data_IF_351445221774
#
_entry.id   IF_351445221774
#
_cell.length_a   1.000
_cell.length_b   1.000
_cell.length_c   1.000
_cell.angle_alpha   90.00
_cell.angle_beta   90.00
_cell.angle_gamma   90.00
#
_symmetry.space_group_name_H-M   'P 1'
#
loop_
_entity.id
_entity.type
_entity.pdbx_description
1 polymer ?
#
# COMPACT_ATOMS: atom_id res chain seq x y z
N UNK A 1 -5.03 3.21 10.91
CA UNK A 1 -5.26 2.93 9.65
C UNK A 1 -4.16 3.35 8.43
N UNK A 2 -3.32 2.38 8.05
CA UNK A 2 -2.46 2.75 7.29
C UNK A 2 -1.76 1.56 6.62
N UNK A 3 -0.83 2.59 5.74
CA UNK A 3 -0.52 1.59 4.24
C UNK A 3 1.01 0.70 4.51
N UNK A 4 0.90 -0.84 4.38
CA UNK A 4 1.98 -0.96 4.68
C UNK A 4 2.57 -1.90 3.44
N UNK A 5 4.26 -1.33 3.32
CA UNK A 5 4.91 -1.81 2.87
C UNK A 5 6.36 -2.46 3.18
N UNK A 6 6.31 -3.61 2.09
CA UNK A 6 6.72 -4.72 2.48
C UNK A 6 8.39 -4.52 1.68
N UNK A 7 10.00 -4.81 1.66
CA UNK A 7 10.69 -5.12 0.77
C UNK A 7 12.02 -5.81 1.74
N UNK A 8 12.67 -6.92 0.81
CA UNK A 8 13.73 -7.36 1.37
C UNK A 8 15.24 -6.83 0.95
N UNK A 9 15.74 -6.42 2.01
CA UNK A 9 16.76 -6.46 1.60
C UNK A 9 18.68 -7.43 2.31
N UNK A 10 19.29 -7.21 1.45
CA UNK A 10 20.31 -8.23 0.59
C UNK A 10 21.08 -8.78 2.01
N UNK A 11 20.77 -8.86 3.26
CA UNK A 11 21.24 -9.21 4.35
C UNK A 11 19.69 -10.07 5.32
N UNK A 12 18.72 -10.82 4.61
CA UNK A 12 17.55 -10.92 5.12
C UNK A 12 17.18 -10.15 5.79
N UNK A 13 16.97 -8.78 5.79
CA UNK A 13 16.19 -8.24 6.31
C UNK A 13 14.81 -7.48 6.22
N UNK A 14 13.61 -7.75 6.33
CA UNK A 14 12.66 -7.24 5.94
C UNK A 14 11.98 -5.60 6.38
N UNK A 15 11.63 -4.47 5.51
CA UNK A 15 11.25 -3.43 6.38
C UNK A 15 9.67 -3.67 6.05
N UNK A 16 9.66 -2.69 7.10
CA UNK A 16 7.80 -2.47 7.29
C UNK A 16 7.64 -1.67 6.90
N UNK A 17 6.99 -0.43 6.29
CA UNK A 17 6.84 0.82 6.43
C UNK A 17 5.28 1.38 6.83
N UNK A 18 4.66 1.73 7.33
CA UNK A 18 3.30 2.28 7.59
C UNK A 18 2.84 3.65 8.50
N UNK A 19 1.74 4.31 7.23
CA UNK A 19 2.03 5.63 7.23
C UNK A 19 0.31 5.82 6.79
N UNK A 20 -0.40 7.00 7.34
CA UNK A 20 -2.07 7.20 7.12
C UNK A 20 -2.09 7.45 5.38
N UNK A 21 -0.35 8.16 5.37
CA UNK A 21 -0.82 8.91 3.76
C UNK A 21 0.66 8.81 3.36
N UNK A 22 0.74 7.66 2.53
CA UNK A 22 1.77 6.87 1.76
C UNK A 22 2.18 8.43 0.79
N UNK A 23 2.00 9.12 0.53
CA UNK A 23 2.48 10.43 -0.07
C UNK A 23 3.46 10.83 0.84
N UNK A 24 3.45 10.57 1.69
CA UNK A 24 4.67 10.83 2.82
C UNK A 24 5.74 10.80 2.87
N UNK A 25 5.97 9.23 2.92
CA UNK A 25 7.07 8.22 2.75
C UNK A 25 7.96 8.63 1.76
N UNK A 26 9.40 8.99 1.98
CA UNK A 26 10.35 9.46 1.34
C UNK A 26 10.51 8.58 0.16
N UNK A 27 10.28 9.27 -1.26
CA UNK A 27 9.98 8.27 -2.45
C UNK A 27 11.09 7.52 -2.37
N UNK A 28 12.25 7.20 -2.11
CA UNK A 28 13.34 6.89 -2.25
C UNK A 28 12.75 5.30 -1.18
N UNK A 29 11.93 5.58 -0.74
CA UNK A 29 11.47 4.30 0.07
C UNK A 29 10.56 3.75 -0.70
N UNK A 30 9.50 4.26 -0.97
CA UNK A 30 8.04 3.86 -1.43
C UNK A 30 8.59 3.00 -2.73
N UNK A 31 9.70 3.34 -3.63
CA UNK A 31 10.18 2.51 -4.86
C UNK A 31 11.28 1.66 -4.56
N UNK A 32 11.01 0.94 -3.00
CA UNK A 32 11.96 -0.15 -2.72
C UNK A 32 10.77 -1.09 -2.32
N UNK A 33 9.51 -0.55 -2.26
CA UNK A 33 8.54 -1.56 -2.20
C UNK A 33 8.62 -2.62 -2.77
N UNK A 34 8.01 -3.91 -2.31
CA UNK A 34 7.88 -4.96 -3.04
C UNK A 34 6.23 -5.21 -3.05
N UNK A 35 5.94 -4.56 -1.87
CA UNK A 35 4.07 -5.00 -1.88
C UNK A 35 3.71 -3.59 -1.37
N UNK A 36 2.40 -3.76 -1.75
CA UNK A 36 1.84 -2.81 -0.62
C UNK A 36 0.25 -3.29 -0.33
N UNK A 37 -0.04 -3.08 0.63
CA UNK A 37 -0.98 -3.03 1.81
C UNK A 37 -1.89 -2.17 2.02
N UNK A 38 -2.85 -1.56 1.02
CA UNK A 38 -3.90 -0.56 1.14
C UNK A 38 -5.46 -0.64 2.17
N UNK A 39 -5.59 0.21 3.51
CA UNK A 39 -6.64 0.38 3.86
C UNK A 39 -7.50 1.46 3.03
N UNK A 40 -8.69 1.90 3.62
CA UNK A 40 -9.21 3.33 2.99
C UNK A 40 -8.62 3.88 2.64
N UNK A 41 -8.67 5.29 1.73
CA UNK A 41 -7.84 5.89 1.89
C UNK A 41 -8.84 7.08 0.99
N UNK A 42 -8.65 8.42 1.87
CA UNK A 42 -9.83 9.45 1.45
C UNK A 42 -9.14 11.06 0.61
N UNK A 43 -7.76 11.01 1.44
CA UNK A 43 -6.87 11.89 1.05
C UNK A 43 -6.67 11.63 -0.62
N UNK A 44 -7.04 13.06 -1.76
CA UNK A 44 -6.76 12.43 -2.82
C UNK A 44 -4.95 12.34 -3.15
N UNK A 45 -3.88 12.47 -2.65
CA UNK A 45 -2.94 12.60 -2.67
C UNK A 45 -2.38 11.21 -2.13
N UNK A 46 -2.70 10.54 -1.23
CA UNK A 46 -2.96 9.02 -0.90
C UNK A 46 -3.19 8.32 -1.89
N UNK A 47 -4.56 8.60 -2.50
CA UNK A 47 -5.47 7.88 -3.65
C UNK A 47 -4.30 7.68 -4.96
N UNK A 48 -4.19 9.06 -5.55
CA UNK A 48 -3.13 8.71 -6.43
C UNK A 48 -2.05 8.68 -6.70
N UNK A 49 -1.22 8.39 -5.32
CA UNK A 49 -0.28 7.24 -5.03
C UNK A 49 -0.74 5.89 -5.14
N UNK A 50 -1.90 5.40 -4.79
CA UNK A 50 -2.48 4.12 -4.53
C UNK A 50 -2.45 3.99 -5.73
N UNK A 51 -3.40 4.76 -7.22
CA UNK A 51 -3.44 4.39 -8.58
C UNK A 51 -1.97 4.20 -9.09
N UNK A 52 -0.87 5.29 -8.72
CA UNK A 52 -0.15 5.08 -9.51
C UNK A 52 0.78 3.57 -9.48
N UNK A 53 0.56 2.72 -8.06
CA UNK A 53 0.78 1.74 -7.99
C UNK A 53 -0.18 0.92 -8.37
N UNK A 54 -1.30 1.15 -9.18
CA UNK A 54 -2.01 0.23 -9.56
C UNK A 54 -2.67 -0.51 -9.02
N UNK A 55 -3.56 0.36 -8.18
CA UNK A 55 -5.19 0.13 -7.44
C UNK A 55 -5.81 1.22 -8.07
N UNK A 56 -7.22 0.16 -7.80
CA UNK A 56 -8.52 1.16 -8.34
C UNK A 56 -8.88 2.12 -7.69
N UNK A 57 -8.96 3.62 -7.84
CA UNK A 57 -9.03 4.67 -6.56
C UNK A 57 -10.64 4.30 -6.27
N UNK A 58 -11.47 3.39 -6.79
CA UNK A 58 -12.62 3.48 -6.60
C UNK A 58 -13.07 2.78 -5.37
N UNK A 59 -11.95 1.48 -5.54
CA UNK A 59 -12.30 0.29 -4.82
C UNK A 59 -11.29 0.75 -3.82
N UNK A 60 -10.04 1.67 -3.69
CA UNK A 60 -9.93 1.93 -2.52
C UNK A 60 -10.04 3.31 -1.58
N UNK A 61 -11.17 3.66 -2.34
CA UNK A 61 -12.39 4.66 -1.15
C UNK A 61 -13.12 3.88 -0.52
N UNK A 62 -14.16 2.72 -1.76
CA UNK A 62 -15.11 2.71 -1.09
C UNK A 62 -14.32 1.05 0.23
N UNK A 63 -13.52 0.62 0.11
CA UNK A 63 -13.04 -0.02 1.48
C UNK A 63 -13.68 0.25 2.84
N UNK A 64 -14.21 -0.92 3.49
CA UNK A 64 -14.83 -0.64 5.07
C UNK A 64 -13.48 -0.66 5.96
N UNK A 65 -14.00 -0.09 7.26
CA UNK A 65 -12.91 -0.20 8.26
C UNK A 65 -12.68 -1.83 8.49
N UNK A 66 -11.43 -2.01 8.45
CA UNK A 66 -10.68 -3.30 8.35
C UNK A 66 -10.77 -4.00 7.08
N UNK A 67 -11.24 -3.73 6.15
CA UNK A 67 -11.20 -3.95 4.59
C UNK A 67 -9.55 -3.64 4.08
N UNK A 68 -8.87 -4.32 3.27
CA UNK A 68 -8.18 -3.99 2.77
C UNK A 68 -7.54 -4.78 1.37
N UNK A 69 -6.80 -4.21 -0.02
CA UNK A 69 -6.59 -4.02 -0.92
C UNK A 69 -4.62 -4.15 -0.46
N UNK A 70 -4.03 -5.74 -0.74
CA UNK A 70 -2.76 -5.89 -1.30
C UNK A 70 -2.67 -5.85 -2.48
N UNK A 71 -1.19 -6.04 -2.68
CA UNK A 71 -0.44 -5.67 -4.32
C UNK A 71 0.66 -5.80 -4.20
N UNK A 72 0.88 -7.34 -5.02
CA UNK A 72 2.72 -7.27 -5.11
C UNK A 72 2.96 -6.46 -6.41
N UNK A 73 4.15 -5.15 -6.20
CA UNK A 73 4.39 -4.56 -7.29
C UNK A 73 5.67 -5.56 -8.30
N UNK A 74 5.98 -6.48 -7.95
CA UNK A 74 6.69 -7.32 -8.31
C UNK A 74 5.93 -8.14 -9.78
N UNK A 75 5.02 -8.97 -9.06
CA UNK A 75 4.01 -10.03 -9.97
C UNK A 75 3.07 -9.22 -10.42
N UNK A 76 2.57 -8.18 -9.71
CA UNK A 76 1.10 -7.97 -10.05
C UNK A 76 -0.07 -7.97 -9.31
N UNK A 77 0.78 -9.59 -8.57
CA UNK A 77 -0.67 -10.32 -7.74
C UNK A 77 -1.53 -9.40 -6.93
N UNK A 78 -2.63 -9.50 -6.78
CA UNK A 78 -3.63 -8.87 -5.78
C UNK A 78 -4.30 -10.10 -4.65
N UNK A 79 -4.60 -9.45 -3.64
CA UNK A 79 -5.25 -9.94 -2.86
C UNK A 79 -6.33 -8.90 -2.18
N UNK A 80 -7.43 -9.35 -1.62
CA UNK A 80 -8.46 -8.25 -0.84
C UNK A 80 -8.54 -9.06 -0.04
N UNK A 81 -8.61 -8.91 1.35
CA UNK A 81 -9.23 -9.43 3.09
C UNK A 81 -9.66 -8.57 3.84
N UNK A 82 -10.25 -9.16 5.11
CA UNK A 82 -10.46 -7.62 6.07
C UNK A 82 -9.59 -8.75 7.11
N UNK A 83 -9.22 -7.78 8.40
CA UNK A 83 -8.78 -7.73 9.50
C UNK A 83 -9.86 -7.38 10.75
N UNK A 84 -9.79 -8.39 11.40
CA UNK A 84 -11.03 -8.07 11.92
C UNK A 84 -12.54 -9.14 11.91
#
# INVERSE_FOLDING_TARGET
>A
MSVRLLGQWQQGLDFAGIAQQPNLIHNRVRNQATEVVAFQQMDPRAVDWCAAVGFDPEAIRALRPGEYLARNLKSGGTARGRVF
#
